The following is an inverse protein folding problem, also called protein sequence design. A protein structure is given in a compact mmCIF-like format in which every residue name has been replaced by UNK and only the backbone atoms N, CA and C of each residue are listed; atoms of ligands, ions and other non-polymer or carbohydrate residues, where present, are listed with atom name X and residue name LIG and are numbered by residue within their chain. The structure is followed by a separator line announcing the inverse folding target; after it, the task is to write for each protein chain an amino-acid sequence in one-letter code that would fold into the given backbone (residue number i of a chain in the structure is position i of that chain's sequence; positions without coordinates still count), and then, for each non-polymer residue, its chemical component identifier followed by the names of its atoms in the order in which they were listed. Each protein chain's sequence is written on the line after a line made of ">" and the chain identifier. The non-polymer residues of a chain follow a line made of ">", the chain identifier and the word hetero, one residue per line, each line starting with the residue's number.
data_IF_122345854432
#
_entry.id   IF_122345854432
#
_cell.length_a   1.000
_cell.length_b   1.000
_cell.length_c   1.000
_cell.angle_alpha   90.00
_cell.angle_beta   90.00
_cell.angle_gamma   90.00
#
_symmetry.space_group_name_H-M   'P 1'
#
loop_
_entity.id
_entity.type
_entity.pdbx_description
1 polymer ?
#
# COMPACT_ATOMS: atom_id res chain seq x y z
N UNK A 1 -4.32 7.84 -28.83
CA UNK A 1 -3.88 6.57 -27.99
C UNK A 1 -2.42 6.45 -27.81
N UNK A 2 -1.98 7.23 -27.00
CA UNK A 2 -1.27 6.52 -26.21
C UNK A 2 -1.15 5.33 -25.23
N UNK A 3 -0.85 4.22 -25.83
CA UNK A 3 -0.79 3.01 -25.03
C UNK A 3 0.65 3.58 -24.23
N UNK A 4 -0.46 3.40 -22.84
CA UNK A 4 0.57 3.71 -21.82
C UNK A 4 1.65 2.43 -21.48
N UNK A 5 2.76 2.24 -21.93
CA UNK A 5 3.46 0.95 -22.07
C UNK A 5 3.05 0.16 -21.09
N UNK A 6 2.45 -0.51 -20.46
CA UNK A 6 2.36 -2.07 -20.01
C UNK A 6 3.72 -2.78 -19.84
N UNK A 7 4.73 -2.40 -20.76
CA UNK A 7 6.47 -2.64 -21.15
C UNK A 7 6.86 -2.37 -19.64
N UNK A 8 7.02 -1.18 -19.20
CA UNK A 8 7.30 -0.58 -18.13
C UNK A 8 7.28 -1.67 -16.56
N UNK A 9 6.07 -1.94 -16.26
CA UNK A 9 5.88 -3.04 -15.55
C UNK A 9 6.53 -4.78 -15.75
N UNK A 10 6.81 -5.01 -16.55
CA UNK A 10 7.14 -5.78 -17.24
C UNK A 10 8.37 -6.70 -17.27
N UNK A 11 8.98 -5.84 -17.73
CA UNK A 11 10.90 -5.81 -17.40
C UNK A 11 11.95 -6.46 -16.59
N UNK A 12 10.73 -6.71 -15.33
CA UNK A 12 12.20 -6.09 -14.14
C UNK A 12 11.90 -7.59 -13.69
N UNK A 13 12.99 -8.77 -14.01
CA UNK A 13 12.84 -10.11 -13.38
C UNK A 13 14.34 -10.46 -13.51
N UNK A 14 15.12 -10.38 -12.60
CA UNK A 14 15.82 -11.78 -12.29
C UNK A 14 17.52 -10.93 -11.15
N UNK A 15 17.67 -12.25 -10.25
CA UNK A 15 17.84 -11.93 -8.65
C UNK A 15 19.29 -11.18 -8.58
N UNK A 16 19.33 -11.14 -7.77
CA UNK A 16 21.05 -10.72 -7.07
C UNK A 16 20.87 -10.60 -5.57
N UNK A 17 21.90 -10.97 -4.78
CA UNK A 17 22.00 -12.01 -3.74
C UNK A 17 23.11 -10.81 -2.43
N UNK A 18 22.51 -10.89 -1.26
CA UNK A 18 23.64 -10.35 -0.58
C UNK A 18 22.88 -8.99 0.66
N UNK A 19 22.73 -9.07 1.67
CA UNK A 19 23.47 -8.10 2.39
C UNK A 19 23.47 -8.25 3.74
N UNK A 20 24.59 -8.55 4.21
CA UNK A 20 24.71 -9.09 5.80
C UNK A 20 23.63 -8.59 6.74
N UNK A 21 23.18 -9.59 7.79
CA UNK A 21 22.01 -9.39 8.73
C UNK A 21 23.08 -8.43 9.65
N UNK A 22 22.82 -7.58 10.15
CA UNK A 22 23.30 -6.48 11.30
C UNK A 22 22.65 -6.99 12.38
N UNK A 23 22.72 -7.69 13.45
CA UNK A 23 22.00 -8.24 14.89
C UNK A 23 21.28 -7.97 15.20
N UNK A 24 19.95 -8.17 14.47
CA UNK A 24 18.20 -7.50 15.58
C UNK A 24 18.43 -8.36 16.78
N UNK A 25 18.06 -7.51 17.66
CA UNK A 25 17.34 -7.65 18.91
C UNK A 25 16.47 -7.77 18.41
N UNK A 26 15.87 -8.91 18.30
CA UNK A 26 14.53 -9.75 18.12
C UNK A 26 13.70 -9.83 19.58
N UNK A 27 13.49 -8.05 20.37
CA UNK A 27 12.35 -7.59 20.79
C UNK A 27 10.87 -8.02 20.00
N UNK A 28 10.12 -9.00 20.03
CA UNK A 28 9.42 -8.95 19.56
C UNK A 28 8.05 -7.85 20.07
N UNK A 29 7.78 -6.63 19.05
CA UNK A 29 7.15 -5.25 19.42
C UNK A 29 6.52 -5.65 20.18
N UNK A 30 5.76 -5.23 21.40
CA UNK A 30 4.49 -5.64 22.51
C UNK A 30 3.18 -5.37 21.39
N UNK A 31 2.37 -5.84 22.11
CA UNK A 31 0.75 -6.20 21.19
C UNK A 31 0.80 -4.76 21.28
N UNK A 32 0.50 -4.28 20.26
CA UNK A 32 -0.26 -3.03 20.04
C UNK A 32 -1.92 -2.88 20.30
N UNK A 33 -1.98 -1.91 21.17
CA UNK A 33 -3.67 -2.33 22.11
C UNK A 33 -4.66 -1.58 21.07
N UNK A 34 -5.65 -3.43 21.50
CA UNK A 34 -6.77 -3.45 20.65
C UNK A 34 -6.58 -3.65 19.43
N UNK A 35 -5.56 -4.10 19.12
CA UNK A 35 -5.46 -5.46 17.40
C UNK A 35 -5.27 -6.70 17.57
N UNK A 36 -6.63 -7.18 16.91
CA UNK A 36 -6.75 -8.55 17.17
C UNK A 36 -6.40 -9.08 16.09
N UNK A 37 -5.81 -10.56 16.43
CA UNK A 37 -5.60 -11.60 15.58
C UNK A 37 -6.84 -12.55 15.54
N UNK A 38 -7.35 -12.25 14.05
CA UNK A 38 -8.28 -13.15 13.40
C UNK A 38 -7.91 -14.35 13.37
N UNK A 39 -7.00 -14.64 11.97
CA UNK A 39 -6.94 -15.69 11.60
C UNK A 39 -5.40 -15.68 11.29
N UNK A 40 -4.20 -16.16 10.65
CA UNK A 40 -3.29 -16.35 10.28
C UNK A 40 -3.19 -15.49 8.86
N UNK A 41 -3.07 -13.92 9.34
CA UNK A 41 -2.43 -13.00 8.24
C UNK A 41 -3.86 -11.87 7.81
N UNK A 42 -5.07 -12.01 8.61
CA UNK A 42 -6.12 -11.10 9.45
C UNK A 42 -5.89 -10.62 10.21
N UNK A 43 -5.56 -9.58 10.44
CA UNK A 43 -6.51 -8.19 11.53
C UNK A 43 -6.87 -7.30 11.72
N UNK A 44 -7.42 -7.02 12.49
CA UNK A 44 -8.75 -6.21 12.79
C UNK A 44 -8.59 -5.27 14.14
N UNK A 45 -8.92 -3.65 14.31
CA UNK A 45 -8.86 -3.25 15.39
C UNK A 45 -10.25 -2.35 15.19
N UNK A 46 -11.10 -2.43 16.37
CA UNK A 46 -12.62 -1.70 16.58
C UNK A 46 -11.73 -0.64 16.99
N UNK A 47 -12.56 0.77 16.17
CA UNK A 47 -11.84 2.02 16.16
C UNK A 47 -12.80 3.08 17.08
N UNK A 48 -14.33 2.69 16.59
CA UNK A 48 -15.90 3.26 16.92
C UNK A 48 -16.27 2.71 16.67
N UNK A 49 -18.24 2.27 16.99
CA UNK A 49 -19.27 1.74 17.41
C UNK A 49 -18.91 0.93 15.96
N UNK A 50 -19.09 1.70 14.60
CA UNK A 50 -19.67 1.80 13.36
C UNK A 50 -18.45 1.58 12.37
N UNK A 51 -16.70 1.51 13.05
CA UNK A 51 -15.64 1.90 13.02
C UNK A 51 -14.63 0.49 13.24
N UNK A 52 -14.29 -0.47 12.08
CA UNK A 52 -13.47 -1.35 12.40
C UNK A 52 -12.02 -1.39 11.41
N UNK A 53 -11.27 -1.22 11.75
CA UNK A 53 -10.24 -1.23 10.76
C UNK A 53 -9.45 -3.10 10.44
N UNK A 54 -9.45 -3.21 9.11
CA UNK A 54 -8.88 -4.43 8.87
C UNK A 54 -7.97 -4.76 7.76
N UNK A 55 -6.74 -5.48 8.37
CA UNK A 55 -5.56 -5.85 7.13
C UNK A 55 -5.53 -6.86 7.03
N UNK A 56 -5.68 -7.59 5.46
CA UNK A 56 -5.46 -9.07 4.76
C UNK A 56 -4.54 -9.33 4.24
N UNK A 57 -3.96 -10.59 3.64
CA UNK A 57 -3.54 -11.32 3.02
C UNK A 57 -3.55 -11.34 1.89
N UNK A 58 -4.81 -10.82 0.63
CA UNK A 58 -5.53 -11.51 -0.17
C UNK A 58 -5.05 -13.11 -1.03
N UNK A 59 -3.82 -12.79 -1.21
CA UNK A 59 -2.89 -14.06 -2.14
C UNK A 59 -2.97 -15.21 -1.08
N UNK A 60 -3.01 -15.37 0.10
CA UNK A 60 -2.67 -16.83 0.71
C UNK A 60 -4.52 -17.64 0.98
N UNK A 61 -5.27 -16.65 0.45
CA UNK A 61 -6.76 -17.37 0.20
C UNK A 61 -7.12 -16.74 -1.12
N UNK A 62 -7.08 -17.89 -2.02
CA UNK A 62 -7.75 -17.46 -3.38
C UNK A 62 -9.06 -16.93 -3.35
N UNK A 63 -10.06 -17.50 -2.71
CA UNK A 63 -11.41 -16.71 -2.31
C UNK A 63 -11.14 -15.37 -2.45
N UNK A 64 -10.49 -14.64 -1.19
CA UNK A 64 -10.55 -13.27 -0.66
C UNK A 64 -9.87 -12.79 -2.00
N UNK A 65 -8.86 -13.64 -2.52
CA UNK A 65 -8.20 -12.46 -3.71
C UNK A 65 -9.37 -12.52 -4.89
N UNK A 66 -10.02 -13.93 -5.00
CA UNK A 66 -10.46 -13.32 -5.86
C UNK A 66 -12.48 -12.20 -5.65
N UNK A 67 -12.19 -12.11 -4.12
CA UNK A 67 -13.06 -11.28 -4.28
C UNK A 67 -13.22 -9.75 -4.17
N UNK A 68 -11.52 -9.39 -3.84
CA UNK A 68 -10.99 -8.04 -4.20
C UNK A 68 -10.71 -8.30 -5.62
N UNK A 69 -10.50 -9.07 -6.56
CA UNK A 69 -10.28 -8.83 -7.69
C UNK A 69 -12.04 -8.46 -8.38
N UNK A 70 -12.44 -9.55 -8.19
CA UNK A 70 -14.15 -8.62 -8.23
C UNK A 70 -14.62 -7.52 -7.84
N UNK A 71 -14.28 -7.38 -6.91
CA UNK A 71 -14.67 -5.53 -5.82
C UNK A 71 -14.10 -4.60 -6.88
N UNK A 72 -12.27 -4.58 -7.17
CA UNK A 72 -11.66 -3.94 -7.77
C UNK A 72 -12.23 -3.74 -9.37
N UNK A 73 -12.88 -5.01 -10.17
CA UNK A 73 -13.83 -4.63 -11.36
C UNK A 73 -14.85 -3.65 -10.68
N UNK A 74 -15.86 -4.53 -10.12
CA UNK A 74 -17.14 -3.65 -10.03
C UNK A 74 -16.56 -2.28 -10.03
N UNK A 75 -15.90 -1.97 -9.19
CA UNK A 75 -15.85 -0.17 -8.94
C UNK A 75 -15.17 0.00 -10.72
N UNK A 76 -14.72 -0.56 -10.98
CA UNK A 76 -14.11 0.19 -12.54
C UNK A 76 -15.36 0.50 -13.60
N UNK A 77 -16.04 -0.83 -13.63
CA UNK A 77 -17.14 -0.83 -14.25
C UNK A 77 -18.08 0.18 -14.09
N UNK A 78 -18.68 0.60 -12.96
CA UNK A 78 -19.87 1.54 -12.30
C UNK A 78 -19.17 2.67 -12.49
N UNK A 79 -18.26 3.47 -12.48
CA UNK A 79 -17.27 4.83 -12.76
C UNK A 79 -17.22 4.39 -14.15
N UNK A 80 -17.01 3.66 -15.20
CA UNK A 80 -16.95 3.93 -16.39
C UNK A 80 -18.85 3.59 -17.04
N UNK A 81 -19.07 3.23 -16.59
CA UNK A 81 -20.49 3.27 -16.64
C UNK A 81 -21.55 4.31 -16.23
N UNK A 82 -21.13 5.22 -14.91
CA UNK A 82 -21.87 6.39 -14.93
C UNK A 82 -20.89 7.31 -15.55
N UNK A 83 -19.66 7.42 -15.63
CA UNK A 83 -19.34 8.76 -16.03
C UNK A 83 -18.22 8.80 -17.72
N UNK A 84 -18.80 7.22 -18.29
CA UNK A 84 -17.91 7.24 -19.60
C UNK A 84 -16.51 7.48 -19.08
N UNK A 85 -15.96 7.32 -20.63
CA UNK A 85 -14.35 7.40 -20.47
C UNK A 85 -13.93 9.13 -20.80
N UNK A 86 -15.18 9.97 -20.98
CA UNK A 86 -14.97 11.57 -21.29
C UNK A 86 -14.38 11.83 -19.63
N UNK A 87 -15.11 11.24 -18.78
CA UNK A 87 -14.89 12.03 -16.80
C UNK A 87 -13.64 11.47 -16.83
N UNK A 88 -12.59 10.10 -17.07
CA UNK A 88 -11.78 9.54 -17.24
C UNK A 88 -10.59 10.23 -17.55
N UNK A 89 -10.78 10.99 -19.06
CA UNK A 89 -9.33 11.43 -19.52
C UNK A 89 -9.79 12.65 -20.03
N UNK A 90 -11.04 13.59 -19.82
CA UNK A 90 -10.46 15.13 -19.79
C UNK A 90 -10.07 16.01 -18.94
N UNK A 91 -8.85 16.94 -19.28
CA UNK A 91 -8.17 17.60 -18.15
C UNK A 91 -9.07 18.36 -17.05
N UNK A 92 -10.57 18.45 -17.10
CA UNK A 92 -10.78 20.17 -16.66
C UNK A 92 -12.09 20.34 -15.82
N UNK A 93 -12.67 19.30 -14.88
CA UNK A 93 -13.85 20.08 -14.18
C UNK A 93 -13.28 19.24 -13.10
N UNK A 94 -13.37 19.87 -11.43
CA UNK A 94 -13.32 19.58 -10.36
C UNK A 94 -14.81 18.13 -9.62
N UNK A 95 -15.43 17.98 -10.91
CA UNK A 95 -16.39 17.45 -10.65
C UNK A 95 -16.27 15.84 -11.10
N UNK A 96 -14.96 15.88 -11.48
CA UNK A 96 -14.45 14.43 -12.12
C UNK A 96 -13.15 13.80 -11.42
N UNK A 97 -12.68 14.41 -11.33
CA UNK A 97 -11.05 14.28 -9.97
C UNK A 97 -11.17 13.21 -9.23
N UNK A 98 -12.50 12.87 -8.21
CA UNK A 98 -12.71 11.85 -7.32
C UNK A 98 -12.69 10.90 -7.96
N UNK A 99 -13.59 10.62 -8.89
CA UNK A 99 -13.49 9.45 -9.35
C UNK A 99 -12.46 8.66 -10.59
N UNK A 100 -11.76 9.74 -11.38
CA UNK A 100 -10.93 9.60 -11.48
C UNK A 100 -9.85 8.97 -10.75
N UNK A 101 -9.43 9.33 -9.74
CA UNK A 101 -8.08 9.05 -8.94
C UNK A 101 -8.99 7.35 -7.93
N UNK A 102 -10.31 7.41 -8.26
CA UNK A 102 -10.61 6.29 -7.37
C UNK A 102 -10.68 4.81 -9.01
N UNK A 103 -10.75 5.51 -9.76
CA UNK A 103 -10.64 4.42 -11.30
C UNK A 103 -9.10 4.26 -11.13
N UNK A 104 -8.14 4.88 -10.85
CA UNK A 104 -6.80 4.92 -11.33
C UNK A 104 -6.17 3.65 -10.13
N UNK A 105 -6.69 4.00 -8.80
CA UNK A 105 -6.49 3.44 -7.80
C UNK A 105 -6.94 2.16 -8.16
N UNK A 106 -8.25 1.56 -8.31
CA UNK A 106 -8.90 0.50 -8.16
C UNK A 106 -8.03 -0.52 -9.78
N UNK A 107 -7.42 0.12 -10.84
CA UNK A 107 -6.99 -0.19 -11.81
C UNK A 107 -5.72 -0.87 -11.24
N UNK A 108 -4.74 0.48 -10.48
CA UNK A 108 -3.88 -0.64 -9.82
C UNK A 108 -3.45 -1.65 -9.80
N UNK A 109 -4.94 -1.43 -8.25
CA UNK A 109 -5.20 -2.56 -7.66
C UNK A 109 -5.45 -4.26 -8.22
N UNK A 110 -6.11 -3.93 -9.18
CA UNK A 110 -6.53 -5.23 -10.28
C UNK A 110 -4.63 -5.78 -10.89
N UNK A 111 -4.31 -4.65 -11.32
CA UNK A 111 -3.17 -5.20 -11.88
C UNK A 111 -2.35 -5.92 -11.22
N UNK A 112 -2.24 -5.63 -9.50
CA UNK A 112 -1.31 -5.86 -8.69
C UNK A 112 -1.71 -7.54 -8.31
N UNK A 113 -3.05 -7.73 -8.12
CA UNK A 113 -3.80 -8.48 -7.63
C UNK A 113 -3.35 -9.77 -8.74
N UNK A 114 -3.76 -9.32 -10.16
CA UNK A 114 -3.38 -10.16 -11.19
C UNK A 114 -2.08 -10.96 -10.84
N UNK A 115 -1.72 -9.43 -10.87
CA UNK A 115 0.11 -10.26 -10.79
C UNK A 115 0.26 -11.10 -9.79
N UNK A 116 -0.03 -10.96 -8.77
CA UNK A 116 0.12 -11.80 -7.28
C UNK A 116 0.02 -12.94 -7.56
N UNK A 117 -1.74 -13.37 -8.25
CA UNK A 117 -2.03 -14.51 -8.52
C UNK A 117 -1.12 -15.66 -9.99
N UNK A 118 -0.37 -14.39 -10.66
CA UNK A 118 0.08 -15.67 -11.64
C UNK A 118 0.99 -15.65 -11.51
N UNK A 119 2.37 -15.25 -10.45
CA UNK A 119 3.69 -15.47 -10.77
C UNK A 119 4.21 -15.96 -8.89
N UNK A 120 4.85 -16.77 -8.68
CA UNK A 120 5.83 -17.15 -7.70
C UNK A 120 7.23 -17.59 -8.54
N UNK A 121 8.62 -17.08 -8.58
CA UNK A 121 9.30 -16.78 -9.34
C UNK A 121 10.13 -17.59 -8.42
N UNK A 122 10.26 -17.78 -7.01
CA UNK A 122 10.90 -18.35 -6.11
C UNK A 122 9.66 -17.95 -4.84
N UNK A 123 9.35 -19.26 -4.21
CA UNK A 123 8.87 -19.34 -2.78
C UNK A 123 9.63 -18.61 -1.80
N UNK A 124 10.68 -18.26 -1.69
CA UNK A 124 10.84 -16.79 -0.78
C UNK A 124 10.88 -15.56 -1.04
N UNK A 125 10.97 -15.61 -2.55
CA UNK A 125 10.31 -14.03 -3.01
C UNK A 125 9.13 -13.73 -3.48
N UNK A 126 8.31 -14.11 -2.47
CA UNK A 126 6.86 -13.70 -2.92
C UNK A 126 6.34 -12.90 -2.42
N UNK A 127 6.46 -11.27 -3.31
CA UNK A 127 5.51 -10.29 -3.08
C UNK A 127 4.33 -10.14 -1.97
N UNK A 128 5.01 -9.53 -0.94
CA UNK A 128 3.98 -9.89 0.04
C UNK A 128 2.38 -8.47 -0.59
N UNK A 129 1.12 -8.67 -0.76
CA UNK A 129 -0.25 -7.86 -1.22
C UNK A 129 -1.08 -8.21 -0.27
N UNK A 130 -0.94 -7.12 0.61
CA UNK A 130 -1.88 -6.66 1.51
C UNK A 130 -2.70 -5.37 1.48
N UNK A 131 -4.33 -5.84 1.46
CA UNK A 131 -5.04 -4.62 1.63
C UNK A 131 -5.69 -4.26 2.99
N UNK A 132 -5.42 -2.77 3.33
CA UNK A 132 -5.91 -2.43 4.23
C UNK A 132 -7.09 -1.52 4.41
N UNK A 133 -8.34 -1.89 4.94
CA UNK A 133 -9.45 -1.26 4.50
C UNK A 133 -10.20 -1.22 6.08
N UNK A 134 -11.02 0.01 5.54
CA UNK A 134 -12.11 0.32 7.16
C UNK A 134 -13.27 0.12 6.79
N UNK A 135 -14.08 -0.74 7.46
CA UNK A 135 -15.25 -1.25 7.23
C UNK A 135 -16.29 -0.76 8.45
N UNK A 136 -17.54 -0.89 8.26
CA UNK A 136 -18.58 0.11 9.66
C UNK A 136 -19.60 -0.97 9.96
N UNK A 137 -18.72 -2.33 9.83
CA UNK A 137 -18.99 -3.96 10.31
C UNK A 137 -18.01 -4.71 10.80
N UNK A 138 -17.75 -4.92 11.54
CA UNK A 138 -16.88 -6.72 12.01
C UNK A 138 -16.34 -7.08 11.39
N UNK A 139 -15.40 -7.55 10.72
CA UNK A 139 -15.01 -8.74 10.27
C UNK A 139 -15.43 -10.00 10.01
N UNK A 140 -15.73 -10.53 10.99
CA UNK A 140 -16.36 -11.74 11.41
C UNK A 140 -17.80 -12.11 10.57
N UNK A 141 -18.62 -10.95 10.79
CA UNK A 141 -19.89 -10.70 9.85
C UNK A 141 -19.95 -11.04 8.52
N UNK A 142 -18.77 -10.67 8.32
CA UNK A 142 -18.67 -10.24 6.44
C UNK A 142 -18.28 -11.90 6.31
N UNK A 143 -16.89 -12.46 7.05
CA UNK A 143 -16.33 -13.83 7.08
C UNK A 143 -17.70 -14.66 5.98
N UNK A 144 -19.22 -14.22 6.52
CA UNK A 144 -20.02 -15.49 6.08
C UNK A 144 -21.00 -14.80 4.53
N UNK A 145 -20.37 -13.45 3.72
CA UNK A 145 -20.05 -12.85 2.91
C UNK A 145 -19.43 -13.26 1.62
N UNK A 146 -18.03 -13.56 1.95
CA UNK A 146 -17.47 -13.88 1.35
C UNK A 146 -17.54 -15.14 0.05
N UNK A 147 -18.38 -16.05 0.37
CA UNK A 147 -18.35 -17.44 0.01
C UNK A 147 -19.47 -16.64 -1.55
N UNK A 148 -18.35 -16.77 -2.64
CA UNK A 148 -18.42 -15.79 -3.78
C UNK A 148 -19.12 -17.39 -4.59
N UNK A 149 -19.77 -18.03 -4.26
CA UNK A 149 -20.10 -19.52 -4.76
C UNK A 149 -21.88 -19.33 -4.43
N UNK A 150 -22.58 -18.02 -3.93
CA UNK A 150 -23.51 -17.66 -4.12
C UNK A 150 -23.79 -16.51 -4.94
N UNK A 151 -24.13 -17.06 -6.79
CA UNK A 151 -24.50 -16.22 -7.29
C UNK A 151 -25.91 -15.16 -6.86
N UNK A 152 -26.41 -15.32 -5.20
CA UNK A 152 -27.00 -14.64 -4.73
C UNK A 152 -26.98 -12.78 -4.62
N UNK A 153 -27.89 -11.47 -5.14
CA UNK A 153 -28.01 -10.05 -5.03
C UNK A 153 -26.83 -10.25 -3.26
N UNK A 154 -27.00 -11.04 -2.54
CA UNK A 154 -26.78 -10.51 -0.82
C UNK A 154 -25.01 -10.53 -0.53
N UNK A 155 -24.25 -10.83 -1.95
CA UNK A 155 -22.98 -10.22 -1.50
C UNK A 155 -22.72 -9.12 -1.97
N UNK A 156 -22.96 -8.24 -1.20
CA UNK A 156 -23.07 -6.53 -0.84
C UNK A 156 -21.98 -6.23 0.08
N UNK A 157 -21.12 -7.02 0.65
CA UNK A 157 -19.64 -6.96 1.53
C UNK A 157 -19.05 -5.92 1.15
N UNK A 158 -18.72 -4.95 -0.36
CA UNK A 158 -18.32 -4.40 -0.77
C UNK A 158 -18.68 -3.01 -0.40
N UNK A 159 -20.08 -3.05 -0.03
CA UNK A 159 -20.60 -1.58 0.59
C UNK A 159 -20.58 -1.33 1.38
N UNK A 160 -20.09 -2.20 2.42
CA UNK A 160 -19.89 -2.15 4.02
C UNK A 160 -18.22 -1.50 4.44
N UNK A 161 -17.58 -1.32 2.52
CA UNK A 161 -16.38 -0.96 3.05
C UNK A 161 -16.09 0.64 2.63
N UNK A 162 -15.32 1.46 3.44
CA UNK A 162 -15.26 2.92 3.72
C UNK A 162 -14.30 3.30 2.86
N UNK A 163 -12.92 2.64 2.82
CA UNK A 163 -11.97 3.40 2.69
C UNK A 163 -10.61 2.15 2.05
N UNK A 164 -10.03 1.85 1.51
CA UNK A 164 -9.18 0.90 1.25
C UNK A 164 -7.25 1.46 1.10
N UNK A 165 -7.09 0.28 0.92
CA UNK A 165 -5.45 0.75 0.81
C UNK A 165 -4.38 -0.40 0.26
N UNK A 166 -3.86 -0.35 -0.72
CA UNK A 166 -2.97 -1.43 -0.93
C UNK A 166 -1.49 -1.45 -0.33
N UNK A 167 -0.85 -2.37 0.25
CA UNK A 167 0.53 -2.22 0.67
C UNK A 167 1.26 -3.88 0.01
N UNK A 168 2.17 -3.07 -0.78
CA UNK A 168 3.09 -4.22 -1.32
C UNK A 168 4.74 -4.14 -0.63
N UNK A 169 5.35 -5.37 -0.40
CA UNK A 169 7.06 -5.29 -0.12
C UNK A 169 7.05 -6.61 -0.15
N UNK A 170 8.98 -6.72 0.04
CA UNK A 170 9.11 -8.26 -0.40
C UNK A 170 9.59 -8.16 1.27
N UNK A 171 9.83 -9.69 1.76
CA UNK A 171 9.90 -9.79 3.26
C UNK A 171 11.29 -9.52 3.63
N UNK A 172 12.04 -9.45 2.56
CA UNK A 172 13.56 -8.90 3.33
C UNK A 172 14.24 -7.45 2.96
N UNK A 173 12.77 -6.84 2.28
CA UNK A 173 13.27 -5.23 1.85
C UNK A 173 13.24 -4.84 3.45
N UNK A 174 14.37 -3.74 3.58
CA UNK A 174 13.46 -2.93 5.48
C UNK A 174 12.19 -1.87 4.90
N UNK A 175 11.25 -1.55 3.76
CA UNK A 175 10.54 -0.91 3.19
C UNK A 175 9.29 -1.51 3.06
N UNK A 176 8.18 -1.29 3.23
CA UNK A 176 6.81 -1.21 2.76
C UNK A 176 6.29 -0.10 1.81
N UNK A 177 5.41 -0.14 0.68
CA UNK A 177 4.79 1.01 -0.44
C UNK A 177 3.39 0.99 -0.06
N UNK A 178 3.38 1.85 -0.01
CA UNK A 178 1.72 2.04 -0.03
C UNK A 178 1.39 2.59 -1.39
N UNK A 179 0.43 1.48 -2.07
CA UNK A 179 -0.05 1.73 -3.19
C UNK A 179 -1.72 2.47 -3.44
N UNK A 180 -1.72 3.20 -3.38
CA UNK A 180 -2.96 4.03 -3.78
C UNK A 180 -3.58 3.73 -1.97
N UNK A 181 -4.61 4.57 -2.20
CA UNK A 181 -5.66 4.77 -0.60
C UNK A 181 -7.03 5.58 -1.48
N UNK A 182 -8.22 5.36 -1.35
CA UNK A 182 -9.44 5.48 -2.25
C UNK A 182 -10.38 5.05 -1.27
N UNK A 183 -11.70 6.09 -1.01
CA UNK A 183 -12.99 6.34 -0.35
C UNK A 183 -13.75 5.09 -1.70
N UNK A 184 -14.52 4.56 -1.18
CA UNK A 184 -15.15 2.99 -1.80
C UNK A 184 -16.32 4.28 -2.21
N UNK A 185 -16.69 3.89 -4.07
CA UNK A 185 -17.98 5.01 -4.25
C UNK A 185 -19.39 4.53 -3.85
N UNK A 186 -19.10 3.08 -3.28
CA UNK A 186 -20.72 2.33 -3.21
C UNK A 186 -21.07 2.81 -1.55
N UNK A 187 -19.79 2.96 -1.29
CA UNK A 187 -20.25 3.17 0.41
C UNK A 187 -21.13 4.21 0.85
N UNK A 188 -22.49 3.80 1.63
CA UNK A 188 -23.47 4.72 2.02
C UNK A 188 -23.59 5.38 3.29
N UNK A 189 -22.38 4.77 4.40
CA UNK A 189 -22.47 4.72 5.42
C UNK A 189 -21.72 6.04 5.72
N UNK A 190 -21.82 6.02 7.47
CA UNK A 190 -21.37 7.48 7.95
C UNK A 190 -19.61 7.46 7.40
N UNK A 191 -19.35 8.59 6.35
CA UNK A 191 -17.94 9.09 6.63
C UNK A 191 -17.04 9.51 7.40
N UNK A 192 -15.96 8.68 7.89
CA UNK A 192 -15.24 8.85 9.01
C UNK A 192 -13.74 10.30 8.56
N UNK A 193 -13.73 11.33 9.19
CA UNK A 193 -12.68 12.16 9.39
C UNK A 193 -11.03 11.77 9.59
N UNK A 194 -10.36 11.59 8.50
CA UNK A 194 -9.02 11.28 8.77
C UNK A 194 -8.86 9.89 8.59
N UNK A 195 -9.15 9.43 8.42
CA UNK A 195 -9.99 7.67 7.94
C UNK A 195 -8.72 7.29 7.64
N UNK A 196 -8.10 7.97 6.34
CA UNK A 196 -6.47 7.75 5.97
C UNK A 196 -5.73 7.65 7.02
N UNK A 197 -5.25 8.63 7.67
CA UNK A 197 -4.00 8.50 8.79
C UNK A 197 -4.56 7.20 9.49
N UNK A 198 -5.59 7.16 9.95
CA UNK A 198 -5.99 6.22 11.03
C UNK A 198 -5.80 4.59 10.19
N UNK A 199 -6.14 4.62 8.76
CA UNK A 199 -5.59 3.42 7.82
C UNK A 199 -4.38 2.91 7.80
N UNK A 200 -3.62 4.06 7.55
CA UNK A 200 -1.61 4.22 7.69
C UNK A 200 -1.16 3.70 9.00
N UNK A 201 -1.39 4.47 9.95
CA UNK A 201 -1.53 4.03 11.47
C UNK A 201 -1.54 2.78 11.94
N UNK A 202 -3.09 2.27 11.49
CA UNK A 202 -3.45 0.79 11.71
C UNK A 202 -2.33 0.07 10.63
N UNK A 203 -1.96 0.21 9.99
CA UNK A 203 -1.34 -0.45 8.19
C UNK A 203 0.35 -1.17 9.34
N UNK A 204 0.70 -0.25 9.58
CA UNK A 204 2.07 0.76 9.52
C UNK A 204 1.96 -0.38 11.23
N UNK A 205 1.36 -0.52 12.46
CA UNK A 205 1.20 -1.39 13.22
C UNK A 205 1.14 -2.57 13.04
N UNK A 206 0.10 -3.29 12.10
CA UNK A 206 0.06 -4.73 11.48
C UNK A 206 1.23 -5.03 11.00
N UNK A 207 2.02 -4.49 9.92
CA UNK A 207 3.11 -4.51 9.19
C UNK A 207 4.32 -4.70 10.22
N UNK A 208 4.42 -4.22 11.74
CA UNK A 208 5.30 -4.23 12.56
C UNK A 208 5.30 -5.68 13.37
N UNK A 209 3.84 -6.14 13.63
CA UNK A 209 3.34 -7.33 14.24
C UNK A 209 3.77 -8.72 13.15
N UNK A 210 4.07 -7.91 11.61
CA UNK A 210 4.18 -9.22 11.30
C UNK A 210 5.43 -9.57 10.92
N UNK A 211 6.01 -8.32 10.33
CA UNK A 211 7.45 -7.94 9.73
C UNK A 211 8.14 -6.65 10.60
N UNK A 212 9.21 -7.55 11.46
CA UNK A 212 9.89 -6.38 12.40
C UNK A 212 10.69 -5.70 11.63
N UNK A 213 11.26 -6.48 11.05
CA UNK A 213 12.50 -6.18 10.02
C UNK A 213 11.92 -4.58 9.08
N UNK A 214 10.96 -4.70 8.66
CA UNK A 214 10.56 -3.44 8.23
C UNK A 214 9.85 -1.82 8.88
N UNK A 215 11.22 -1.03 8.48
CA UNK A 215 11.47 0.29 8.78
C UNK A 215 10.74 1.38 8.22
N UNK A 216 10.21 1.48 7.01
CA UNK A 216 9.95 2.50 6.54
C UNK A 216 8.56 2.26 5.30
N UNK A 217 7.44 3.06 5.46
CA UNK A 217 6.51 2.97 4.66
C UNK A 217 6.90 3.86 3.41
N UNK A 218 7.27 4.00 1.88
CA UNK A 218 7.17 4.77 1.16
C UNK A 218 6.05 4.86 0.01
N UNK A 219 5.43 6.02 -0.30
CA UNK A 219 4.48 6.38 -0.78
C UNK A 219 4.87 8.01 -1.90
N UNK A 220 4.02 7.72 -2.81
CA UNK A 220 4.13 9.13 -4.17
C UNK A 220 2.80 9.72 -3.31
N UNK A 221 2.55 10.55 -2.34
CA UNK A 221 0.91 11.09 -2.03
C UNK A 221 1.01 12.23 -2.98
N UNK A 222 -0.32 12.10 -3.58
CA UNK A 222 -0.99 13.36 -4.04
C UNK A 222 -0.85 14.54 -3.04
N UNK A 223 -0.70 15.46 -3.80
CA UNK A 223 -0.19 17.06 -2.94
C UNK A 223 -1.16 17.09 -1.92
N UNK A 224 -2.85 16.87 -1.42
CA UNK A 224 -3.78 16.80 -0.74
C UNK A 224 -3.35 16.01 0.45
N UNK A 225 -2.77 14.92 0.02
CA UNK A 225 -2.63 13.59 1.08
C UNK A 225 -1.13 14.14 1.39
N UNK A 226 0.04 14.87 1.01
CA UNK A 226 1.47 14.96 1.17
C UNK A 226 1.17 15.92 2.36
N UNK A 227 0.12 17.20 2.41
CA UNK A 227 -0.11 18.23 3.41
C UNK A 227 -1.00 17.70 4.43
N UNK A 228 -1.50 16.58 4.65
CA UNK A 228 -1.96 16.13 5.36
C UNK A 228 -0.86 15.29 6.20
N UNK A 229 -0.18 14.65 6.02
CA UNK A 229 0.86 13.93 6.06
C UNK A 229 1.88 14.76 7.16
N UNK A 230 2.84 15.36 6.43
CA UNK A 230 3.48 16.85 6.72
C UNK A 230 2.99 17.83 8.01
N UNK A 231 1.52 17.56 7.86
CA UNK A 231 0.60 18.17 9.43
C UNK A 231 0.76 17.39 10.75
N UNK A 232 0.73 16.07 10.37
CA UNK A 232 0.32 14.93 11.30
C UNK A 232 2.05 14.39 11.94
N UNK A 233 2.56 14.33 11.21
CA UNK A 233 3.66 13.40 11.28
C UNK A 233 4.69 14.71 11.59
N UNK A 234 5.19 14.21 13.09
CA UNK A 234 6.91 14.84 14.16
C UNK A 234 7.60 15.32 13.02
N UNK A 235 7.91 16.72 12.75
CA UNK A 235 9.04 16.86 12.49
C UNK A 235 10.38 15.99 12.02
N UNK A 236 10.84 15.79 11.10
CA UNK A 236 12.46 14.74 10.95
C UNK A 236 11.53 13.10 11.46
N UNK A 237 9.70 12.80 11.12
CA UNK A 237 9.97 11.39 11.23
C UNK A 237 9.48 11.27 9.69
N UNK A 238 9.86 11.90 8.25
CA UNK A 238 9.58 11.69 7.66
C UNK A 238 10.75 12.71 6.68
N UNK A 239 10.67 11.95 5.16
CA UNK A 239 11.48 12.54 4.10
C UNK A 239 10.96 13.12 2.77
N UNK A 240 10.95 14.45 2.23
CA UNK A 240 10.63 14.41 0.65
C UNK A 240 11.62 14.56 -0.04
N UNK A 241 11.39 14.18 -1.13
CA UNK A 241 12.65 14.05 -2.47
C UNK A 241 13.28 15.30 -2.64
N UNK A 242 12.45 16.72 -2.59
CA UNK A 242 13.29 18.15 -3.24
C UNK A 242 13.75 18.92 -1.79
N UNK A 243 13.26 18.47 -0.46
CA UNK A 243 13.68 19.21 0.96
C UNK A 243 14.28 17.43 1.49
N UNK A 244 15.06 17.35 1.63
CA UNK A 244 15.98 16.33 2.06
C UNK A 244 16.43 16.82 3.64
N UNK A 245 15.44 15.85 4.08
CA UNK A 245 15.33 16.28 6.01
C UNK A 245 16.07 15.75 6.41
N UNK A 246 17.85 15.03 6.01
CA UNK A 246 19.11 14.32 6.47
C UNK A 246 19.60 13.35 5.30
N UNK A 247 18.46 12.50 4.32
CA UNK A 247 18.58 11.36 3.84
C UNK A 247 19.79 11.97 2.39
N UNK A 248 20.26 10.97 1.94
CA UNK A 248 20.83 11.08 0.98
C UNK A 248 21.22 9.97 0.08
N UNK A 249 20.27 10.02 -1.28
CA UNK A 249 20.63 8.99 -2.54
C UNK A 249 21.82 9.65 -2.70
N UNK A 250 23.09 8.31 -2.75
CA UNK A 250 23.99 8.46 -3.24
C UNK A 250 24.26 7.39 -3.94
N UNK A 251 24.81 7.44 -5.43
CA UNK A 251 25.33 6.70 -6.34
C UNK A 251 26.95 6.22 -5.45
N UNK A 252 27.32 4.93 -5.04
CA UNK A 252 28.41 4.65 -4.72
C UNK A 252 29.55 3.65 -5.91
N UNK A 253 30.41 3.67 -6.46
CA UNK A 253 30.90 2.96 -7.04
C UNK A 253 32.41 1.89 -6.04
N UNK A 254 32.01 0.69 -5.68
CA UNK A 254 32.71 0.25 -4.99
C UNK A 254 33.05 -0.99 -5.60
N UNK A 255 34.36 -0.68 -6.12
CA UNK A 255 35.28 -1.93 -6.97
C UNK A 255 34.41 -3.21 -7.74
N UNK A 256 33.32 -2.59 -8.32
CA UNK A 256 32.57 -3.74 -8.70
C UNK A 256 31.38 -3.11 -9.56
N UNK A 257 30.02 -3.33 -9.68
CA UNK A 257 28.92 -2.89 -10.80
C UNK A 257 28.57 -1.46 -9.54
N UNK A 258 27.93 -0.62 -10.43
CA UNK A 258 27.42 0.51 -9.64
C UNK A 258 26.58 0.63 -8.60
N UNK A 259 26.62 0.86 -7.19
CA UNK A 259 25.64 0.02 -6.37
C UNK A 259 24.46 2.00 -5.95
N UNK A 260 23.48 1.84 -6.28
CA UNK A 260 22.48 2.85 -5.60
C UNK A 260 21.95 2.18 -4.11
N UNK A 261 22.57 3.59 -3.10
CA UNK A 261 22.60 3.50 -1.98
C UNK A 261 21.41 4.74 -1.57
N UNK A 262 20.55 4.37 -0.93
CA UNK A 262 19.57 4.96 0.49
C UNK A 262 19.90 4.66 1.95
N UNK A 263 19.99 6.11 1.82
CA UNK A 263 20.96 6.15 3.39
C UNK A 263 19.72 6.86 4.32
N UNK A 264 19.45 7.05 5.69
CA UNK A 264 18.92 7.45 6.66
C UNK A 264 19.58 8.83 6.80
N UNK A 265 18.56 10.12 7.34
CA UNK A 265 19.67 11.18 8.06
C UNK A 265 20.63 10.74 8.85
N UNK A 266 20.64 9.73 9.57
CA UNK A 266 22.37 9.26 10.12
C UNK A 266 23.21 8.72 9.27
N UNK A 267 22.92 8.82 7.97
CA UNK A 267 23.64 8.12 6.96
C UNK A 267 23.65 6.52 7.00
N UNK A 268 23.15 5.90 7.87
CA UNK A 268 22.73 4.91 7.55
C UNK A 268 22.43 3.65 6.31
N UNK A 269 23.18 3.04 5.64
CA UNK A 269 22.49 2.77 4.73
C UNK A 269 21.24 1.82 5.14
N UNK A 270 20.30 2.08 3.93
CA UNK A 270 18.82 1.06 4.07
C UNK A 270 18.58 0.82 3.11
N UNK A 271 18.58 0.90 1.76
CA UNK A 271 18.78 -0.15 0.79
C UNK A 271 19.84 0.15 0.01
N UNK A 272 20.50 -0.99 -0.74
CA UNK A 272 21.63 -0.88 -1.03
C UNK A 272 21.00 -1.65 -2.64
N UNK A 273 21.16 -0.79 -4.04
CA UNK A 273 20.63 -1.44 -5.21
C UNK A 273 21.75 -1.64 -5.93
N UNK A 274 22.20 -2.93 -6.83
CA UNK A 274 22.46 -2.66 -8.23
C UNK A 274 22.32 -2.83 -8.94
N UNK A 275 22.93 -2.36 -10.23
CA UNK A 275 22.02 -2.15 -11.41
C UNK A 275 21.42 -3.62 -12.11
N UNK A 276 21.30 -4.78 -11.63
CA UNK A 276 20.81 -5.64 -11.63
C UNK A 276 19.22 -5.87 -10.83
N UNK A 277 19.31 -5.19 -9.76
CA UNK A 277 17.96 -5.20 -9.43
C UNK A 277 17.33 -3.89 -8.89
N UNK A 278 17.84 -2.54 -9.23
CA UNK A 278 17.88 -1.53 -9.62
C UNK A 278 16.39 -1.25 -10.47
N UNK A 279 16.44 -1.94 -11.56
CA UNK A 279 15.31 -2.19 -12.54
C UNK A 279 14.14 -2.36 -11.75
N UNK A 280 13.88 -3.36 -10.69
CA UNK A 280 12.44 -3.46 -9.76
C UNK A 280 12.27 -2.37 -8.84
N UNK A 281 13.24 -1.59 -8.81
CA UNK A 281 13.16 -0.33 -7.98
C UNK A 281 12.55 0.91 -9.50
N UNK A 282 13.09 0.84 -10.53
CA UNK A 282 13.17 1.90 -11.59
C UNK A 282 11.21 2.61 -11.64
N UNK A 283 10.50 2.08 -10.95
CA UNK A 283 9.03 2.86 -10.98
C UNK A 283 9.31 3.38 -9.60
N UNK A 284 9.76 3.41 -8.59
CA UNK A 284 9.81 3.87 -7.18
C UNK A 284 10.99 4.98 -7.25
N UNK A 285 12.07 5.32 -8.39
CA UNK A 285 13.06 5.88 -8.65
C UNK A 285 12.75 6.65 -9.69
N UNK A 286 11.63 6.43 -10.56
CA UNK A 286 11.22 6.95 -12.14
C UNK A 286 10.74 8.79 -11.89
N UNK A 287 11.56 9.50 -12.53
CA UNK A 287 11.59 10.77 -12.75
C UNK A 287 10.41 11.49 -13.36
N UNK A 288 9.71 10.55 -13.81
CA UNK A 288 8.41 10.85 -14.82
C UNK A 288 7.15 10.60 -13.60
N UNK A 289 6.96 10.72 -12.62
CA UNK A 289 5.99 10.98 -11.55
C UNK A 289 6.14 12.66 -10.98
N UNK A 290 5.23 13.62 -11.50
CA UNK A 290 5.28 14.54 -10.73
C UNK A 290 4.89 14.52 -9.35
N UNK A 291 5.39 14.13 -8.41
CA UNK A 291 4.98 14.16 -7.10
C UNK A 291 6.04 13.15 -6.41
N UNK A 292 6.91 14.08 -5.65
CA UNK A 292 7.98 13.44 -4.82
C UNK A 292 8.35 12.45 -4.00
N UNK A 293 8.90 11.63 -3.79
CA UNK A 293 8.82 10.24 -2.95
C UNK A 293 8.96 10.75 -1.16
N UNK A 294 8.01 10.35 -0.97
CA UNK A 294 7.66 10.41 0.41
C UNK A 294 7.80 9.35 1.35
N UNK A 295 9.15 9.43 2.42
CA UNK A 295 9.16 8.48 3.08
C UNK A 295 9.07 8.61 4.59
N UNK A 296 7.86 7.61 5.34
CA UNK A 296 7.93 7.82 6.20
C UNK A 296 8.89 6.71 7.47
N UNK A 297 9.20 7.10 8.50
CA UNK A 297 9.51 5.87 9.44
C UNK A 297 8.40 4.99 10.51
N UNK A 298 8.52 3.79 10.20
CA UNK A 298 6.99 2.90 10.16
C UNK A 298 6.77 2.92 11.36
N UNK A 299 7.81 2.78 13.06
CA UNK A 299 7.64 2.92 13.94
C UNK A 299 6.97 4.32 14.45
N UNK A 300 6.93 5.46 13.69
CA UNK A 300 6.67 6.75 13.67
C UNK A 300 4.94 6.78 13.34
N UNK A 301 4.85 6.01 12.43
CA UNK A 301 3.69 6.06 11.68
C UNK A 301 2.90 4.73 13.08
N UNK A 302 2.55 3.83 13.16
CA UNK A 302 2.71 3.45 14.13
C UNK A 302 2.31 4.01 15.28
N UNK A 303 3.40 4.46 16.02
CA UNK A 303 2.62 5.25 16.85
C UNK A 303 1.85 6.42 17.33
N UNK A 304 1.37 6.62 16.23
CA UNK A 304 0.68 8.29 15.87
C UNK A 304 -0.71 8.06 16.44
N UNK A 305 -0.81 9.01 17.60
CA UNK A 305 -1.89 9.38 18.47
C UNK A 305 -2.83 10.37 17.56
N UNK A 306 -3.95 9.47 16.88
CA UNK A 306 -4.80 10.54 16.27
C UNK A 306 -5.88 10.80 17.04
N UNK A 307 -5.90 11.68 17.52
CA UNK A 307 -7.52 11.86 18.55
C UNK A 307 -9.03 12.30 17.35
#
# INVERSE_FOLDING_TARGET
>A
MKTMSLWIAIFLLMPAYSMERDSLDSSIAPPVDGIEILERNVYQKKLADDLYLVMERPSLNPKNLQGWKSFAKAILFEIEKRYGETALYKEDSSEYGFYRGVYETFDIYNRILDWSDKKSYDASQELQVWIAQALNINYFHLKKKFDLSLESNENDWHKDVEMTMCIIFYPTDPFQMHIGISRNIFYEGVKHPQLSLKLHSFAAQVTRLSYSEKLYMITRPLYNMWSILITHLPKNSYQEEDHPNGWIQEITHYNGPSSWVIKDSDRKIILMMNDRNRADYDWLLSEDWDVDLFSVNLKTLADLKLS
#
